data_IF_245370807483
#
_entry.id   IF_245370807483
#
_cell.length_a   1.000
_cell.length_b   1.000
_cell.length_c   1.000
_cell.angle_alpha   90.00
_cell.angle_beta   90.00
_cell.angle_gamma   90.00
#
_symmetry.space_group_name_H-M   'P 1'
#
loop_
_entity.id
_entity.type
_entity.pdbx_description
1 polymer ?
#
# COMPACT_ATOMS: atom_id res chain seq x y z
N UNK A 1 2.62 -5.99 3.41
CA UNK A 1 2.79 -6.93 4.61
C UNK A 1 3.89 -6.64 5.64
N UNK A 2 3.01 -6.22 6.83
CA UNK A 2 2.85 -5.16 7.78
C UNK A 2 2.07 -5.19 9.40
N UNK A 3 2.52 -4.93 9.98
CA UNK A 3 1.63 -4.44 11.40
C UNK A 3 0.10 -3.53 10.75
N UNK A 4 -0.96 -3.63 11.74
CA UNK A 4 -1.00 -4.61 12.96
C UNK A 4 -2.87 -3.85 13.40
N UNK A 5 -3.83 -4.88 13.39
CA UNK A 5 -4.20 -5.97 12.90
C UNK A 5 -5.08 -5.82 11.60
N UNK A 6 -5.20 -6.61 10.88
CA UNK A 6 -5.04 -7.77 10.43
C UNK A 6 -5.05 -9.31 11.38
N UNK A 7 -5.98 -9.76 10.57
CA UNK A 7 -6.77 -10.97 11.48
C UNK A 7 -5.69 -12.36 11.56
N UNK A 8 -4.54 -12.57 11.33
CA UNK A 8 -3.66 -13.50 11.68
C UNK A 8 -2.29 -13.02 12.25
N UNK A 9 -2.15 -13.01 13.30
CA UNK A 9 -1.14 -12.32 14.01
C UNK A 9 0.04 -12.91 13.63
N UNK A 10 0.10 -14.21 13.60
CA UNK A 10 1.01 -15.22 13.22
C UNK A 10 2.02 -15.09 11.59
N UNK A 11 0.52 -15.03 10.69
CA UNK A 11 1.37 -14.80 9.28
C UNK A 11 1.86 -13.56 9.22
N UNK A 12 1.45 -12.48 10.38
CA UNK A 12 2.09 -10.94 10.33
C UNK A 12 3.05 -10.92 11.40
N UNK A 13 3.60 -11.55 11.79
CA UNK A 13 4.86 -12.16 12.81
C UNK A 13 5.91 -12.33 11.68
N UNK A 14 5.33 -13.38 10.80
CA UNK A 14 6.62 -13.88 10.03
C UNK A 14 6.60 -12.86 8.53
N UNK A 15 5.37 -12.24 8.18
CA UNK A 15 5.62 -11.50 7.06
C UNK A 15 6.33 -10.36 7.26
N UNK A 16 6.46 -9.91 8.82
CA UNK A 16 6.71 -8.84 9.24
C UNK A 16 8.78 -8.85 9.27
N UNK A 17 8.97 -10.32 9.98
CA UNK A 17 10.35 -10.50 10.02
C UNK A 17 11.05 -10.62 8.30
N UNK A 18 10.10 -11.65 8.09
CA UNK A 18 10.64 -11.83 6.41
C UNK A 18 10.73 -10.54 5.50
N UNK A 19 9.55 -9.25 5.50
CA UNK A 19 9.53 -7.85 4.80
C UNK A 19 11.09 -7.36 5.72
N UNK A 20 11.18 -7.39 6.44
CA UNK A 20 12.70 -6.56 7.08
C UNK A 20 13.95 -7.09 6.61
N UNK A 21 13.95 -8.46 6.76
CA UNK A 21 15.09 -9.09 5.69
C UNK A 21 14.79 -8.92 4.32
N UNK A 22 14.30 -8.68 3.56
CA UNK A 22 14.39 -8.75 2.30
C UNK A 22 14.68 -6.86 2.22
N UNK A 23 13.75 -6.27 2.72
CA UNK A 23 14.41 -4.88 2.63
C UNK A 23 15.84 -4.65 2.97
N UNK A 24 16.27 -5.41 4.17
CA UNK A 24 17.35 -5.28 4.73
C UNK A 24 18.71 -5.72 3.75
N UNK A 25 18.42 -7.05 3.52
CA UNK A 25 19.30 -7.39 1.75
C UNK A 25 19.02 -6.54 0.70
N UNK A 26 18.31 -6.29 0.03
CA UNK A 26 17.90 -5.16 -0.87
C UNK A 26 18.75 -3.95 -0.95
N UNK A 27 18.86 -3.47 0.07
CA UNK A 27 19.69 -2.19 0.62
C UNK A 27 20.96 -2.31 0.96
N UNK A 28 21.11 -3.61 1.26
CA UNK A 28 22.59 -3.44 1.21
C UNK A 28 23.31 -3.71 -0.21
N UNK A 29 22.13 -4.76 -0.97
CA UNK A 29 23.07 -5.32 -2.56
C UNK A 29 23.06 -3.91 -3.45
N UNK A 30 22.50 -2.81 -3.37
CA UNK A 30 22.17 -1.22 -4.10
C UNK A 30 23.26 -0.31 -3.56
N UNK A 31 23.30 -0.19 -1.99
CA UNK A 31 23.98 0.73 -1.16
C UNK A 31 25.21 0.50 -1.22
N UNK A 32 26.32 -0.33 -2.25
CA UNK A 32 27.53 -0.78 -2.21
C UNK A 32 28.74 0.23 -1.87
N UNK A 33 28.64 1.64 -2.45
CA UNK A 33 29.57 2.53 -2.66
C UNK A 33 28.93 3.67 -2.05
N UNK A 34 29.66 4.62 -1.30
CA UNK A 34 29.39 6.25 -0.50
C UNK A 34 29.01 7.01 -1.52
N UNK A 35 27.83 7.53 -1.95
CA UNK A 35 26.94 9.20 -2.79
C UNK A 35 27.58 10.42 -2.01
N UNK A 36 28.50 9.93 -1.47
CA UNK A 36 29.29 11.70 -1.49
C UNK A 36 30.88 11.29 -1.85
N UNK A 37 31.46 10.34 -1.80
CA UNK A 37 32.60 10.44 -2.30
C UNK A 37 33.19 8.77 -2.90
N UNK A 38 32.41 8.03 -3.80
CA UNK A 38 32.26 6.80 -4.56
C UNK A 38 32.77 5.66 -3.82
N UNK A 39 33.74 5.80 -2.69
CA UNK A 39 34.46 5.06 -1.82
C UNK A 39 33.00 4.02 -1.27
N UNK A 40 33.90 2.57 -0.99
CA UNK A 40 33.01 1.25 -0.61
C UNK A 40 32.46 1.94 1.02
N UNK A 41 31.09 1.24 0.58
CA UNK A 41 31.07 1.33 2.06
C UNK A 41 31.03 0.10 2.82
N UNK A 42 31.01 -0.04 4.36
CA UNK A 42 31.01 -1.37 5.12
C UNK A 42 30.05 -1.47 5.98
N UNK A 43 29.58 -2.74 6.31
CA UNK A 43 28.22 -2.65 7.59
C UNK A 43 28.77 -2.37 8.83
N UNK A 44 27.86 -1.94 9.97
CA UNK A 44 28.07 -1.70 11.32
C UNK A 44 27.15 -2.20 11.60
N UNK A 45 27.16 -2.18 12.76
CA UNK A 45 25.94 -2.42 14.08
C UNK A 45 24.98 -3.64 13.16
N UNK A 46 25.57 -4.84 13.36
CA UNK A 46 24.66 -5.68 12.46
C UNK A 46 24.09 -5.76 11.12
N UNK A 47 24.50 -4.80 10.70
CA UNK A 47 23.96 -4.42 9.23
C UNK A 47 23.10 -3.66 9.10
N UNK A 48 22.36 -2.88 10.36
CA UNK A 48 21.26 -1.86 10.51
C UNK A 48 21.97 -0.29 10.34
N UNK A 49 23.58 -0.38 9.52
CA UNK A 49 23.73 0.83 8.68
C UNK A 49 25.15 0.07 8.30
N UNK A 50 25.26 1.64 6.95
CA UNK A 50 26.78 1.22 6.33
C UNK A 50 27.58 2.22 6.80
N UNK A 51 28.97 2.33 6.87
CA UNK A 51 29.78 3.45 6.76
C UNK A 51 30.62 3.57 5.76
N UNK A 52 31.12 4.70 5.19
CA UNK A 52 32.01 4.48 4.55
C UNK A 52 33.46 4.47 4.52
N UNK A 53 34.48 3.41 3.70
CA UNK A 53 35.72 3.16 4.57
C UNK A 53 36.52 4.10 4.37
N UNK A 54 36.46 5.33 4.11
CA UNK A 54 37.58 6.19 3.53
C UNK A 54 37.33 6.49 4.87
N UNK A 55 38.50 7.01 5.50
CA UNK A 55 38.80 7.35 7.25
C UNK A 55 38.94 9.21 6.98
N UNK A 56 38.70 9.84 6.00
CA UNK A 56 38.46 11.48 5.75
C UNK A 56 36.90 11.69 5.85
N UNK A 57 35.84 10.71 5.16
CA UNK A 57 34.71 10.46 4.83
C UNK A 57 33.76 9.96 6.17
N UNK A 58 34.22 9.02 6.53
CA UNK A 58 33.44 7.97 7.66
C UNK A 58 31.45 8.47 7.30
N UNK A 59 31.05 9.27 6.30
CA UNK A 59 29.64 9.19 6.12
C UNK A 59 29.15 7.97 6.63
N UNK A 60 28.08 8.20 7.76
CA UNK A 60 27.01 7.27 7.85
C UNK A 60 26.00 6.87 7.00
N UNK A 61 25.33 6.25 6.84
CA UNK A 61 24.51 5.76 5.54
C UNK A 61 23.17 4.71 6.14
N UNK A 62 22.28 4.85 5.71
CA UNK A 62 20.94 3.86 6.63
C UNK A 62 19.99 3.32 5.66
N UNK A 63 19.33 2.63 5.84
CA UNK A 63 18.11 1.79 5.11
C UNK A 63 17.03 3.21 4.59
N UNK A 64 17.14 3.07 3.47
CA UNK A 64 15.82 3.86 2.58
C UNK A 64 14.48 3.23 2.75
N UNK A 65 14.14 4.34 3.49
CA UNK A 65 12.51 3.55 3.43
C UNK A 65 11.45 5.11 2.51
N UNK A 66 10.97 4.70 1.17
CA UNK A 66 10.34 5.72 0.82
C UNK A 66 8.84 5.58 0.66
N UNK A 67 8.20 7.13 1.60
CA UNK A 67 6.91 6.99 1.96
C UNK A 67 6.08 7.08 0.90
N UNK A 68 4.72 6.44 0.74
CA UNK A 68 3.88 6.70 -0.12
C UNK A 68 2.65 6.73 0.14
N UNK A 69 1.72 7.35 -0.19
CA UNK A 69 0.32 7.59 0.07
C UNK A 69 -0.91 6.65 -0.47
N UNK A 70 -1.86 6.03 0.05
CA UNK A 70 -2.26 5.30 -0.62
C UNK A 70 -3.85 5.69 -0.24
N UNK A 71 -4.66 5.96 -0.84
CA UNK A 71 -6.53 6.36 -0.85
C UNK A 71 -7.57 5.67 -1.39
N UNK A 72 -7.90 6.00 -0.60
CA UNK A 72 -10.01 5.66 -1.21
C UNK A 72 -10.48 6.73 -0.80
N UNK A 73 -10.66 7.43 -1.93
CA UNK A 73 -11.32 8.12 -2.35
C UNK A 73 -13.24 8.16 -2.28
N UNK A 74 -13.87 9.03 -1.51
CA UNK A 74 -15.16 8.38 -1.17
C UNK A 74 -16.12 9.54 -1.35
N UNK A 75 -17.41 9.14 -2.00
CA UNK A 75 -18.56 10.23 -2.34
C UNK A 75 -19.57 9.76 -1.50
N UNK A 76 -19.67 10.79 -0.58
CA UNK A 76 -20.06 10.39 0.64
C UNK A 76 -21.74 11.01 0.32
N UNK A 77 -22.08 11.45 -0.92
CA UNK A 77 -23.50 11.72 -0.65
C UNK A 77 -24.37 10.41 -1.94
N UNK A 78 -23.36 10.33 -2.90
CA UNK A 78 -23.77 8.79 -3.82
C UNK A 78 -23.65 7.25 -3.32
N UNK A 79 -23.00 7.04 -1.61
CA UNK A 79 -22.17 6.01 -1.74
C UNK A 79 -21.03 4.98 -2.27
N UNK A 80 -20.64 5.74 -2.44
CA UNK A 80 -19.69 5.31 -3.23
C UNK A 80 -18.25 5.48 -3.10
N UNK A 81 -17.27 4.52 -3.73
CA UNK A 81 -15.70 5.13 -4.07
C UNK A 81 -15.16 4.91 -5.32
N UNK A 82 -14.40 5.53 -5.31
CA UNK A 82 -13.10 5.77 -6.53
C UNK A 82 -12.07 4.73 -6.64
N UNK A 83 -12.26 3.67 -7.57
CA UNK A 83 -11.36 2.53 -7.83
C UNK A 83 -10.55 2.44 -8.95
N UNK A 84 -9.28 2.14 -9.20
CA UNK A 84 -8.53 2.78 -10.27
C UNK A 84 -8.06 1.08 -10.97
N UNK A 85 -7.41 1.02 -11.84
CA UNK A 85 -7.19 0.08 -12.59
C UNK A 85 -5.85 0.34 -13.22
N UNK A 86 -4.71 -0.39 -13.10
CA UNK A 86 -3.46 -0.15 -14.42
C UNK A 86 -3.47 -1.58 -15.00
N UNK A 87 -2.41 -1.04 -16.02
CA UNK A 87 -2.45 -1.96 -17.29
C UNK A 87 -1.45 -2.82 -16.49
N UNK A 88 -0.63 -2.67 -15.33
CA UNK A 88 0.17 -3.60 -14.99
C UNK A 88 0.28 -5.08 -13.81
N UNK A 89 -1.51 -4.51 -13.75
CA UNK A 89 -1.95 -5.48 -12.59
C UNK A 89 -2.74 -6.41 -13.72
N UNK A 90 -3.20 -7.77 -12.70
CA UNK A 90 -3.74 -8.84 -13.36
C UNK A 90 -5.39 -8.19 -13.69
N UNK A 91 -5.54 -8.48 -14.95
CA UNK A 91 -6.90 -8.20 -15.35
C UNK A 91 -8.17 -8.26 -14.70
N UNK A 92 -8.91 -6.97 -14.70
CA UNK A 92 -9.94 -6.81 -13.84
C UNK A 92 -9.35 -6.76 -12.47
N UNK A 93 -8.45 -6.20 -11.68
CA UNK A 93 -8.27 -5.84 -10.55
C UNK A 93 -8.48 -4.37 -10.18
N UNK A 94 -9.12 -3.56 -9.56
CA UNK A 94 -9.36 -2.31 -8.70
C UNK A 94 -9.25 -2.31 -7.39
N UNK A 95 -8.74 -0.75 -7.55
CA UNK A 95 -7.94 -0.69 -6.27
C UNK A 95 -7.99 0.69 -6.37
N UNK A 96 -7.50 1.26 -4.68
CA UNK A 96 -7.35 2.48 -4.38
C UNK A 96 -6.18 3.20 -4.70
N UNK A 97 -6.36 4.51 -5.04
CA UNK A 97 -5.35 5.32 -6.00
C UNK A 97 -4.09 5.33 -4.76
N UNK A 98 -2.95 5.66 -5.56
CA UNK A 98 -1.88 5.45 -4.72
C UNK A 98 -0.41 6.13 -5.55
N UNK A 99 0.27 7.21 -4.86
CA UNK A 99 1.78 7.33 -5.35
C UNK A 99 2.43 8.29 -4.25
N UNK A 100 3.57 8.70 -4.65
CA UNK A 100 5.18 9.18 -3.82
C UNK A 100 4.97 9.99 -3.35
N UNK A 101 4.96 10.70 -2.08
CA UNK A 101 5.22 12.07 -1.25
C UNK A 101 6.37 12.52 -1.91
N UNK A 102 6.36 13.79 -2.42
CA UNK A 102 7.30 14.98 -2.81
C UNK A 102 8.12 15.40 -1.75
N UNK A 103 9.44 15.98 -2.04
CA UNK A 103 9.86 16.93 -1.36
C UNK A 103 9.56 18.06 -0.41
N UNK A 104 8.86 17.84 0.46
CA UNK A 104 8.75 19.29 1.45
C UNK A 104 7.28 19.58 1.45
N UNK A 105 6.48 18.23 0.70
CA UNK A 105 5.12 18.01 0.72
C UNK A 105 4.67 17.11 2.49
N UNK A 106 3.43 17.69 2.50
CA UNK A 106 2.32 16.99 3.47
C UNK A 106 2.16 15.59 3.05
N UNK A 107 1.81 14.70 3.88
CA UNK A 107 0.87 13.70 3.59
C UNK A 107 -0.36 13.88 2.89
N UNK A 108 -1.07 14.68 3.18
CA UNK A 108 -2.28 15.01 2.89
C UNK A 108 -2.46 16.12 1.45
N UNK A 109 -1.03 16.49 1.31
CA UNK A 109 -0.88 17.55 0.16
C UNK A 109 -0.67 16.68 -0.85
N UNK A 110 0.18 15.47 -0.68
CA UNK A 110 0.31 14.64 -1.81
C UNK A 110 -1.35 13.29 -1.90
N UNK A 111 -1.72 13.10 -0.80
CA UNK A 111 -3.18 12.67 -1.24
C UNK A 111 -4.26 13.59 -2.26
N UNK A 112 -4.29 14.83 -2.12
CA UNK A 112 -4.50 15.76 -3.00
C UNK A 112 -4.23 15.57 -4.14
N UNK A 113 -3.00 15.83 -4.31
CA UNK A 113 -1.82 16.27 -5.66
C UNK A 113 -2.38 14.70 -6.42
N UNK A 114 -1.86 13.80 -5.82
CA UNK A 114 -2.07 12.42 -6.67
C UNK A 114 -3.62 11.71 -7.09
N UNK A 115 -4.48 12.60 -6.29
CA UNK A 115 -6.03 11.90 -6.68
C UNK A 115 -6.33 12.47 -7.78
N UNK A 116 -5.79 14.14 -7.95
CA UNK A 116 -6.15 14.86 -8.83
C UNK A 116 -5.06 14.28 -10.41
N UNK A 117 -4.18 14.38 -10.38
CA UNK A 117 -3.24 13.92 -11.43
C UNK A 117 -3.66 12.67 -11.93
N UNK A 118 -4.24 11.24 -10.86
CA UNK A 118 -4.44 10.65 -11.38
C UNK A 118 -5.76 10.41 -12.53
N UNK A 119 -6.74 11.50 -11.79
CA UNK A 119 -8.06 11.29 -11.62
C UNK A 119 -8.69 12.59 -12.45
N UNK A 120 -8.39 13.90 -11.74
CA UNK A 120 -9.09 14.90 -11.69
C UNK A 120 -9.64 15.43 -10.96
N UNK A 121 -10.09 14.17 -9.65
CA UNK A 121 -10.92 14.61 -8.47
C UNK A 121 -10.62 15.18 -7.54
N UNK A 122 -11.09 16.37 -7.14
CA UNK A 122 -10.70 17.50 -6.01
C UNK A 122 -11.48 16.79 -5.03
N UNK A 123 -10.18 16.57 -3.60
CA UNK A 123 -10.54 16.30 -2.42
C UNK A 123 -10.44 17.11 -0.74
N UNK A 124 -11.54 16.81 -0.12
CA UNK A 124 -11.38 18.17 0.71
C UNK A 124 -10.73 17.20 2.03
N UNK A 125 -11.22 16.70 2.70
CA UNK A 125 -11.58 16.51 4.14
C UNK A 125 -10.42 14.53 3.27
N UNK A 126 -9.65 14.74 4.49
CA UNK A 126 -8.18 13.49 3.67
C UNK A 126 -8.16 13.17 6.11
N UNK A 127 -8.23 11.89 5.90
CA UNK A 127 -7.96 11.16 7.15
C UNK A 127 -7.34 9.85 6.96
N UNK A 128 -6.29 9.69 8.13
CA UNK A 128 -5.29 8.99 8.42
C UNK A 128 -5.65 7.62 9.07
N UNK A 129 -5.70 6.26 8.31
CA UNK A 129 -6.39 5.36 8.62
C UNK A 129 -5.27 4.20 9.39
N UNK A 130 -4.52 3.92 8.79
CA UNK A 130 -3.27 2.52 8.69
C UNK A 130 -1.84 2.86 7.98
N UNK A 131 -1.07 2.29 8.63
CA UNK A 131 0.28 2.65 7.57
C UNK A 131 0.23 0.98 7.30
N UNK A 132 1.47 1.20 5.90
CA UNK A 132 2.27 -0.62 5.72
C UNK A 132 2.99 0.01 4.70
N UNK A 133 4.45 -0.75 5.57
CA UNK A 133 5.59 -0.81 5.11
C UNK A 133 5.67 -2.03 3.40
N UNK A 134 6.11 -2.11 2.59
CA UNK A 134 5.90 -2.53 1.51
C UNK A 134 7.35 -2.73 0.56
N UNK A 135 7.71 -3.88 1.50
CA UNK A 135 9.55 -4.35 0.96
C UNK A 135 9.26 -5.40 -0.13
N UNK A 136 8.42 -4.79 -1.26
CA UNK A 136 7.69 -5.93 -2.48
C UNK A 136 7.57 -4.65 -3.96
N UNK A 137 8.66 -3.94 -3.58
CA UNK A 137 8.55 -2.73 -4.69
C UNK A 137 9.71 -3.45 -5.59
N UNK A 138 9.95 -2.53 -6.38
CA UNK A 138 11.17 -3.03 -7.55
C UNK A 138 12.74 -2.68 -6.96
N UNK A 139 13.40 -3.79 -7.91
CA UNK A 139 14.55 -4.35 -7.57
C UNK A 139 15.68 -2.93 -7.55
N UNK A 140 15.21 -1.69 -7.39
CA UNK A 140 15.53 -0.76 -6.95
C UNK A 140 15.32 0.16 -5.73
N UNK A 141 13.90 -0.26 -4.85
CA UNK A 141 13.72 0.71 -3.57
C UNK A 141 13.01 -0.32 -2.95
N UNK A 142 13.99 -0.50 -1.52
CA UNK A 142 14.18 -1.73 -0.52
C UNK A 142 13.05 -2.08 0.11
N UNK A 143 12.44 -0.76 0.39
CA UNK A 143 11.32 -0.80 1.25
C UNK A 143 10.54 0.75 0.83
N UNK A 144 9.24 1.33 0.19
CA UNK A 144 8.19 1.71 0.86
C UNK A 144 7.15 1.79 1.84
N UNK A 145 6.92 2.55 2.22
CA UNK A 145 6.04 2.98 3.10
C UNK A 145 4.56 3.54 2.57
N UNK A 146 3.86 2.41 2.81
CA UNK A 146 2.33 3.14 2.16
C UNK A 146 1.35 3.66 3.51
N UNK A 147 1.05 4.67 3.45
CA UNK A 147 0.21 5.68 4.47
C UNK A 147 -0.96 5.49 3.62
N UNK A 148 -2.51 5.18 4.95
CA UNK A 148 -3.54 4.43 4.20
C UNK A 148 -4.57 5.80 4.80
N UNK A 149 -5.33 6.26 3.86
CA UNK A 149 -5.98 7.68 3.88
C UNK A 149 -7.26 7.00 3.34
N UNK A 150 -9.03 7.48 4.13
CA UNK A 150 -9.91 7.83 3.83
C UNK A 150 -9.64 9.38 2.90
N UNK A 151 -10.30 9.15 1.93
CA UNK A 151 -10.22 11.51 1.73
C UNK A 151 -11.75 11.22 0.94
N UNK A 152 -11.97 12.54 0.79
CA UNK A 152 -13.49 12.57 1.11
C UNK A 152 -13.28 14.08 -0.59
N UNK A 153 -14.40 13.08 -1.56
CA UNK A 153 -14.23 13.92 -3.07
C UNK A 153 -15.29 15.22 -2.99
N UNK A 154 -14.77 16.63 -3.40
CA UNK A 154 -15.32 17.39 -3.70
C UNK A 154 -15.72 17.64 -5.18
N UNK A 155 -15.20 17.35 -6.07
CA UNK A 155 -15.69 17.42 -7.44
C UNK A 155 -15.96 15.54 -7.50
N UNK A 156 -17.02 15.52 -8.97
CA UNK A 156 -17.42 14.12 -9.48
C UNK A 156 -16.97 13.63 -10.65
N UNK A 157 -16.52 14.53 -11.49
CA UNK A 157 -16.34 14.39 -13.22
C UNK A 157 -15.06 13.68 -12.94
N UNK A 158 -15.02 12.18 -13.27
CA UNK A 158 -13.19 12.02 -13.25
C UNK A 158 -12.87 12.25 -15.03
N UNK A 159 -11.59 12.79 -15.04
CA UNK A 159 -10.73 12.57 -16.02
C UNK A 159 -9.69 11.86 -16.07
N UNK A 160 -9.41 10.68 -16.21
CA UNK A 160 -8.03 9.31 -15.95
C UNK A 160 -6.87 10.30 -16.81
N UNK A 161 -5.86 10.11 -16.25
CA UNK A 161 -4.36 10.28 -16.87
C UNK A 161 -4.61 8.66 -17.44
N UNK A 162 -4.18 8.61 -18.79
CA UNK A 162 -4.18 7.46 -19.54
C UNK A 162 -2.56 6.57 -19.85
N UNK A 163 -1.53 7.88 -19.05
CA UNK A 163 -0.26 7.80 -19.08
C UNK A 163 0.68 6.60 -17.78
N UNK A 164 -0.76 7.01 -16.66
CA UNK A 164 -0.88 5.98 -15.34
C UNK A 164 -1.25 5.15 -15.14
N UNK A 165 -3.14 5.36 -15.33
CA UNK A 165 -4.04 4.80 -15.32
C UNK A 165 -4.43 4.06 -16.73
N UNK A 166 -5.02 2.60 -16.48
CA UNK A 166 -6.15 2.23 -17.77
C UNK A 166 -7.63 3.14 -17.58
N UNK A 167 -7.95 2.51 -15.94
CA UNK A 167 -8.89 2.94 -15.97
C UNK A 167 -9.13 3.82 -14.68
N UNK A 168 -10.35 4.76 -14.51
CA UNK A 168 -10.99 5.22 -13.07
C UNK A 168 -12.69 5.25 -12.89
N UNK A 169 -12.84 4.58 -11.76
CA UNK A 169 -14.67 4.39 -11.78
C UNK A 169 -15.21 4.12 -10.58
N UNK A 170 -15.99 5.51 -10.63
CA UNK A 170 -17.51 5.35 -9.11
C UNK A 170 -17.76 4.06 -9.10
N UNK A 171 -17.61 3.51 -8.01
CA UNK A 171 -18.48 1.86 -7.49
C UNK A 171 -19.15 2.35 -6.18
N UNK A 172 -20.34 1.59 -6.24
CA UNK A 172 -21.28 1.76 -5.19
C UNK A 172 -20.68 0.55 -4.06
N UNK A 173 -21.08 1.25 -2.64
CA UNK A 173 -20.74 0.41 -1.83
C UNK A 173 -21.04 -0.92 -1.76
N UNK A 174 -21.85 -1.42 -2.51
CA UNK A 174 -23.31 -2.60 -2.80
C UNK A 174 -22.50 -3.63 -3.81
N UNK A 175 -21.91 -2.74 -4.66
CA UNK A 175 -20.98 -3.90 -5.47
C UNK A 175 -19.26 -4.02 -5.04
N UNK A 176 -18.92 -3.42 -4.60
CA UNK A 176 -17.44 -3.44 -3.58
C UNK A 176 -17.84 -4.41 -2.86
N UNK A 177 -18.68 -4.57 -1.99
CA UNK A 177 -18.85 -5.75 -0.92
C UNK A 177 -19.72 -6.76 -1.86
N UNK A 178 -20.11 -6.73 -2.60
CA UNK A 178 -20.30 -8.09 -3.59
C UNK A 178 -18.82 -8.77 -3.65
N UNK A 179 -18.08 -7.59 -4.54
CA UNK A 179 -16.46 -7.72 -4.87
C UNK A 179 -15.59 -8.66 -3.82
N UNK A 180 -15.89 -8.16 -2.83
CA UNK A 180 -15.26 -8.54 -1.31
C UNK A 180 -15.67 -9.59 -0.62
N UNK A 181 -16.77 -10.12 -0.95
CA UNK A 181 -17.70 -11.80 -0.34
C UNK A 181 -17.39 -12.85 -1.42
N UNK A 182 -16.90 -12.07 -3.13
CA UNK A 182 -17.32 -13.04 -4.09
C UNK A 182 -15.64 -13.36 -4.44
N UNK A 183 -14.87 -12.87 -3.10
CA UNK A 183 -13.87 -13.08 -3.39
C UNK A 183 -12.84 -14.69 -3.44
N UNK A 184 -12.63 -15.09 -4.34
CA UNK A 184 -12.07 -16.40 -4.52
C UNK A 184 -10.87 -16.55 -4.27
N UNK A 185 -10.43 -15.76 -3.05
CA UNK A 185 -9.01 -15.38 -2.40
C UNK A 185 -8.39 -16.54 -2.09
N UNK A 186 -9.56 -17.00 -1.08
CA UNK A 186 -8.84 -18.79 -0.84
C UNK A 186 -8.16 -19.67 -1.83
N UNK A 187 -8.95 -19.86 -2.26
CA UNK A 187 -7.76 -20.63 -3.53
C UNK A 187 -6.62 -20.31 -4.46
N UNK A 188 -6.68 -18.70 -4.71
CA UNK A 188 -5.67 -18.12 -5.24
C UNK A 188 -4.50 -18.45 -4.18
N UNK A 189 -4.59 -17.76 -2.32
CA UNK A 189 -3.47 -18.12 -1.72
C UNK A 189 -3.49 -19.21 -1.53
N UNK A 190 -4.30 -20.10 -1.25
CA UNK A 190 -4.00 -21.64 -0.98
C UNK A 190 -2.89 -22.59 -2.53
N UNK A 191 -3.27 -22.20 -3.92
CA UNK A 191 -2.36 -22.18 -4.86
C UNK A 191 -0.91 -21.67 -4.65
N UNK A 192 -1.01 -20.32 -4.23
CA UNK A 192 0.01 -19.39 -3.89
C UNK A 192 0.92 -20.03 -3.27
N UNK A 193 0.47 -20.38 -1.69
CA UNK A 193 1.30 -21.10 -0.52
C UNK A 193 1.80 -22.24 -0.82
N UNK A 194 0.68 -23.10 -1.40
CA UNK A 194 1.67 -24.54 -2.31
C UNK A 194 2.21 -24.29 -2.85
N UNK A 195 2.66 -23.13 -4.26
CA UNK A 195 3.87 -22.72 -4.71
C UNK A 195 4.95 -22.37 -4.29
N UNK A 196 4.65 -21.79 -3.35
CA UNK A 196 5.89 -20.80 -2.61
C UNK A 196 6.34 -21.93 -1.59
N UNK A 197 5.85 -23.24 -0.81
CA UNK A 197 6.43 -24.51 -0.27
C UNK A 197 7.08 -25.57 -0.80
N UNK A 198 6.30 -25.57 -2.48
CA UNK A 198 6.71 -26.61 -3.31
C UNK A 198 8.38 -25.39 -3.72
N UNK A 199 8.75 -24.34 -3.85
CA UNK A 199 9.92 -23.74 -4.19
C UNK A 199 10.82 -23.73 -2.80
N UNK A 200 10.45 -23.70 -1.94
CA UNK A 200 10.65 -23.72 -1.07
C UNK A 200 11.34 -25.31 -0.55
N UNK A 201 10.90 -26.41 -0.98
CA UNK A 201 11.26 -27.69 -1.16
C UNK A 201 11.91 -27.80 -2.30
N UNK A 202 12.41 -27.29 -3.14
CA UNK A 202 13.97 -27.22 -4.18
C UNK A 202 13.19 -28.10 -5.44
N UNK A 203 11.77 -27.55 -6.18
CA UNK A 203 11.60 -28.31 -7.26
C UNK A 203 12.48 -27.78 -8.46
N UNK A 204 12.69 -28.61 -9.20
CA UNK A 204 13.95 -28.14 -10.14
C UNK A 204 13.65 -27.04 -11.54
N UNK A 205 14.46 -26.45 -11.82
CA UNK A 205 13.52 -25.63 -13.08
C UNK A 205 13.66 -26.39 -14.61
N UNK A 206 12.48 -26.59 -14.52
CA UNK A 206 11.69 -27.46 -15.78
C UNK A 206 10.42 -26.79 -16.27
N UNK A 207 9.38 -26.28 -15.15
CA UNK A 207 8.05 -26.07 -16.15
C UNK A 207 7.98 -24.16 -16.24
N UNK A 208 7.65 -23.80 -17.01
CA UNK A 208 7.11 -22.96 -17.73
C UNK A 208 5.30 -22.70 -16.92
N UNK A 209 4.72 -21.72 -15.68
CA UNK A 209 3.59 -21.95 -15.09
C UNK A 209 3.13 -20.64 -15.66
N UNK A 210 2.97 -20.25 -16.56
CA UNK A 210 2.04 -19.47 -17.16
C UNK A 210 0.64 -19.98 -17.46
N UNK A 211 0.80 -21.16 -18.18
CA UNK A 211 -0.52 -21.83 -18.40
C UNK A 211 -1.71 -21.72 -17.39
N UNK A 212 -0.99 -21.80 -15.81
CA UNK A 212 -2.13 -22.38 -15.14
C UNK A 212 -3.46 -21.25 -15.04
N UNK A 213 -3.22 -20.09 -15.26
CA UNK A 213 -4.12 -19.28 -15.04
C UNK A 213 -5.67 -19.34 -15.76
N UNK A 214 -5.78 -20.18 -16.46
CA UNK A 214 -7.24 -20.71 -16.61
C UNK A 214 -7.87 -21.51 -16.19
N UNK A 215 -8.38 -20.43 -15.33
CA UNK A 215 -9.70 -21.10 -14.65
C UNK A 215 -11.12 -20.84 -15.33
N UNK A 216 -11.43 -22.45 -15.65
CA UNK A 216 -12.02 -22.78 -15.98
C UNK A 216 -13.10 -22.71 -15.30
N UNK A 217 -14.74 -22.79 -16.06
CA UNK A 217 -16.16 -22.78 -14.43
C UNK A 217 -16.41 -21.40 -14.13
N UNK A 218 -16.89 -20.27 -14.04
CA UNK A 218 -17.32 -19.52 -13.43
C UNK A 218 -17.69 -18.20 -14.53
N UNK A 219 -18.41 -17.57 -14.12
CA UNK A 219 -19.48 -16.10 -14.32
C UNK A 219 -17.98 -15.10 -13.51
N UNK A 220 -16.81 -14.85 -14.73
CA UNK A 220 -15.28 -13.97 -14.23
C UNK A 220 -16.17 -12.53 -13.41
N UNK A 221 -15.85 -12.64 -12.06
CA UNK A 221 -16.69 -11.69 -11.33
C UNK A 221 -16.33 -10.49 -11.98
N UNK A 222 -16.75 -9.41 -11.86
CA UNK A 222 -16.45 -7.76 -12.71
C UNK A 222 -15.44 -6.91 -12.20
N UNK A 223 -15.67 -7.16 -10.65
CA UNK A 223 -14.66 -6.78 -9.94
C UNK A 223 -13.61 -7.46 -9.49
N UNK A 224 -12.11 -7.83 -9.24
CA UNK A 224 -11.78 -8.49 -8.38
C UNK A 224 -10.71 -6.71 -7.51
N UNK A 225 -10.78 -7.13 -6.21
CA UNK A 225 -9.90 -6.40 -5.10
C UNK A 225 -8.89 -6.75 -4.86
N UNK A 226 -8.05 -6.12 -4.11
CA UNK A 226 -6.61 -6.69 -3.52
C UNK A 226 -6.96 -7.47 -2.15
N UNK A 227 -6.03 -7.91 -1.72
CA UNK A 227 -6.01 -9.37 -0.99
C UNK A 227 -6.08 -8.76 0.85
N UNK A 228 -6.38 -9.57 1.70
CA UNK A 228 -6.56 -9.34 3.29
C UNK A 228 -5.68 -8.88 3.49
N UNK A 229 -4.22 -8.63 2.66
CA UNK A 229 -2.76 -8.29 3.35
C UNK A 229 -2.15 -6.95 2.85
N UNK A 230 -3.26 -6.73 2.13
CA UNK A 230 -2.77 -5.30 1.09
C UNK A 230 -3.96 -4.31 2.38
N UNK A 231 -2.89 -3.54 2.14
CA UNK A 231 -3.83 -2.02 2.82
C UNK A 231 -4.89 -1.75 2.12
N UNK A 232 -4.71 -1.46 0.94
CA UNK A 232 -5.91 -0.87 -0.19
C UNK A 232 -7.08 -2.04 0.54
N UNK A 233 -7.03 -3.39 0.40
CA UNK A 233 -8.22 -4.04 0.68
C UNK A 233 -8.51 -3.89 2.15
N UNK A 234 -7.73 -3.10 3.68
CA UNK A 234 -8.39 -2.71 4.70
C UNK A 234 -8.78 -1.07 4.58
N UNK A 235 -8.55 -0.35 3.44
CA UNK A 235 -9.04 0.81 3.19
C UNK A 235 -10.36 0.51 3.16
N UNK A 236 -10.26 -0.07 1.87
CA UNK A 236 -11.66 -0.52 1.18
C UNK A 236 -13.09 -1.16 1.86
N UNK A 237 -12.48 -1.96 3.12
CA UNK A 237 -13.15 -3.26 3.94
C UNK A 237 -13.92 -2.40 4.88
N UNK A 238 -12.51 -1.18 5.63
CA UNK A 238 -13.37 -0.50 6.32
C UNK A 238 -14.29 1.01 6.20
N UNK A 239 -13.91 1.29 4.83
CA UNK A 239 -15.48 1.71 4.62
C UNK A 239 -16.12 1.00 4.09
N UNK A 240 -16.01 -0.24 3.31
CA UNK A 240 -17.69 -0.82 3.48
C UNK A 240 -18.40 -1.41 4.23
N UNK A 241 -17.71 -2.12 5.82
CA UNK A 241 -18.11 -1.96 6.51
C UNK A 241 -18.29 -1.61 8.03
N UNK A 242 -17.99 -0.03 8.02
CA UNK A 242 -18.01 0.99 8.41
C UNK A 242 -19.98 1.12 9.05
N UNK A 243 -20.11 0.97 9.65
CA UNK A 243 -21.70 1.08 10.09
C UNK A 243 -22.48 2.29 9.81
N UNK A 244 -22.96 2.33 9.13
CA UNK A 244 -24.04 4.43 8.56
C UNK A 244 -24.59 4.66 9.73
N UNK A 245 -23.92 4.18 11.05
CA UNK A 245 -24.78 4.98 12.37
C UNK A 245 -24.08 5.99 13.23
N UNK A 246 -23.24 6.71 12.39
CA UNK A 246 -22.63 7.48 13.29
C UNK A 246 -22.82 8.94 12.63
N UNK A 247 -23.85 9.08 12.67
CA UNK A 247 -24.53 10.50 12.13
C UNK A 247 -24.98 11.04 13.55
N UNK A 248 -23.98 11.49 14.05
CA UNK A 248 -24.03 12.55 15.66
C UNK A 248 -23.23 13.34 15.90
N UNK A 249 -23.43 14.87 16.23
CA UNK A 249 -23.03 15.91 16.28
C UNK A 249 -21.91 15.84 17.01
N UNK A 250 -20.95 17.08 16.90
CA UNK A 250 -19.76 17.29 17.35
C UNK A 250 -19.74 18.05 19.07
N UNK A 251 -19.87 17.18 20.15
CA UNK A 251 -20.13 17.27 21.26
C UNK A 251 -18.71 18.52 21.64
N UNK A 252 -19.47 19.70 21.95
CA UNK A 252 -18.95 21.02 22.40
C UNK A 252 -18.17 20.75 23.67
N UNK A 253 -16.92 21.46 23.81
CA UNK A 253 -16.28 22.29 25.01
C UNK A 253 -15.26 21.50 25.73
N UNK A 254 -14.16 22.23 25.74
CA UNK A 254 -12.70 21.55 26.55
C UNK A 254 -13.46 22.58 27.37
N UNK A 255 -12.79 21.88 29.06
CA UNK A 255 -12.62 22.55 30.05
C UNK A 255 -11.42 23.32 30.21
N UNK A 256 -11.99 25.01 30.14
CA UNK A 256 -10.53 25.83 30.97
C UNK A 256 -10.10 25.69 31.83
N UNK A 257 -8.84 25.07 31.65
CA UNK A 257 -7.79 25.03 33.25
C UNK A 257 -6.88 26.19 33.10
N UNK A 258 -7.66 27.33 33.80
CA UNK A 258 -6.47 28.00 34.08
C UNK A 258 -5.69 27.56 35.72
N UNK A 259 -4.02 27.46 35.14
CA UNK A 259 -3.27 27.51 36.41
C UNK A 259 -2.55 28.47 36.14
N UNK A 260 -2.02 29.30 36.85
CA UNK A 260 -0.74 30.09 36.64
C UNK A 260 0.21 29.60 37.63
N UNK A 261 1.72 29.52 37.40
CA UNK A 261 3.09 30.09 38.36
C UNK A 261 3.35 29.32 39.59
N UNK A 262 4.07 28.24 39.37
CA UNK A 262 5.30 28.44 40.00
C UNK A 262 6.30 27.68 39.00
#
# INVERSE_FOLDING_TARGET
MVATDWADERAMGELAIAGHARALLEWHSITRFCGHCGEKTVPKEAGRRKECSNALCKKRVYPRVDPVVIMLVIDRENDRALLSRQSRFVPRMWSCLAGFIEPGESLEEAVRRETWEETGIEVGEVVYHSSQPWPVGPNSMPCQLMVGFHAYAKSLEINVDKEELEDAQWHSREDVKKALTFAEYQKAQETAAVKVEQMCKGVERGQSLAADFNVESGELAPMFIPGPFAIAHHLISSWVYQDASNGVEPCSKQPSGSLSNL
#
